data_IF_128357862097
#
_entry.id   IF_128357862097
#
_cell.length_a   1.000
_cell.length_b   1.000
_cell.length_c   1.000
_cell.angle_alpha   90.00
_cell.angle_beta   90.00
_cell.angle_gamma   90.00
#
_symmetry.space_group_name_H-M   'P 1'
#
loop_
_entity.id
_entity.type
_entity.pdbx_description
1 polymer ?
#
# COMPACT_ATOMS: atom_id res chain seq x y z
N UNK A 1 -16.68 -5.03 -6.60
CA UNK A 1 -16.15 -4.81 -8.70
C UNK A 1 -15.40 -5.90 -9.26
N UNK A 2 -14.09 -6.83 -8.45
CA UNK A 2 -13.25 -7.26 -9.28
C UNK A 2 -14.23 -8.97 -9.67
N UNK A 3 -15.58 -8.98 -8.60
CA UNK A 3 -15.90 -9.96 -9.06
C UNK A 3 -16.52 -10.27 -10.64
N UNK A 4 -17.29 -9.01 -10.63
CA UNK A 4 -18.12 -8.62 -11.80
C UNK A 4 -16.62 -8.21 -13.22
N UNK A 5 -16.10 -7.75 -12.64
CA UNK A 5 -14.89 -7.81 -14.21
C UNK A 5 -13.91 -8.62 -14.51
N UNK A 6 -14.31 -10.11 -13.49
CA UNK A 6 -13.62 -11.29 -13.87
C UNK A 6 -14.51 -12.46 -15.17
N UNK A 7 -15.79 -11.78 -14.76
CA UNK A 7 -16.26 -12.68 -15.67
C UNK A 7 -16.25 -11.90 -17.46
N UNK A 8 -15.67 -11.03 -17.25
CA UNK A 8 -15.96 -10.59 -18.79
C UNK A 8 -14.33 -10.09 -19.37
N UNK A 9 -13.49 -9.40 -18.27
CA UNK A 9 -11.60 -9.30 -18.48
C UNK A 9 -11.00 -9.58 -17.55
N UNK A 10 -9.58 -9.66 -18.34
CA UNK A 10 -8.68 -9.96 -17.01
C UNK A 10 -8.43 -11.81 -16.88
N UNK A 11 -7.31 -12.38 -16.55
CA UNK A 11 -6.97 -13.26 -15.89
C UNK A 11 -6.27 -13.34 -14.72
N UNK A 12 -5.93 -12.24 -14.08
CA UNK A 12 -5.13 -11.96 -13.28
C UNK A 12 -5.71 -10.57 -12.34
N UNK A 13 -5.70 -11.08 -11.22
CA UNK A 13 -6.64 -10.06 -10.09
C UNK A 13 -6.01 -9.54 -9.01
N UNK A 14 -5.35 -8.76 -8.57
CA UNK A 14 -5.04 -7.85 -7.65
C UNK A 14 -5.40 -6.48 -7.04
N UNK A 15 -5.18 -6.14 -5.63
CA UNK A 15 -5.09 -4.50 -5.49
C UNK A 15 -3.49 -4.03 -5.61
N UNK A 16 -3.15 -2.67 -5.93
CA UNK A 16 -1.96 -1.97 -5.79
C UNK A 16 -1.56 -2.03 -4.95
N UNK A 17 -1.68 -1.99 -3.77
CA UNK A 17 -1.41 -2.59 -2.32
C UNK A 17 -0.44 -3.82 -2.46
N UNK A 18 -0.68 -5.25 -3.23
CA UNK A 18 -0.55 -6.38 -3.43
C UNK A 18 0.66 -6.40 -4.39
N UNK A 19 0.21 -5.83 -5.71
CA UNK A 19 1.42 -5.46 -6.97
C UNK A 19 2.25 -5.12 -6.44
N UNK A 20 2.32 -3.66 -5.81
CA UNK A 20 3.42 -3.03 -5.32
C UNK A 20 4.46 -3.31 -4.35
N UNK A 21 3.66 -4.30 -3.60
CA UNK A 21 4.59 -5.15 -2.63
C UNK A 21 5.45 -6.42 -3.47
N UNK A 22 4.71 -6.89 -4.05
CA UNK A 22 5.01 -7.48 -5.14
C UNK A 22 6.48 -7.18 -5.73
N UNK A 23 6.09 -5.74 -6.28
CA UNK A 23 7.12 -5.05 -7.36
C UNK A 23 8.31 -4.76 -6.65
N UNK A 24 8.15 -4.48 -5.47
CA UNK A 24 9.20 -3.60 -5.09
C UNK A 24 9.96 -4.69 -3.69
N UNK A 25 9.41 -6.23 -3.57
CA UNK A 25 9.93 -7.25 -2.69
C UNK A 25 11.31 -7.07 -2.57
N UNK A 26 12.07 -6.69 -3.49
CA UNK A 26 13.99 -7.01 -3.27
C UNK A 26 14.19 -5.38 -2.41
N UNK A 27 13.36 -4.62 -1.47
CA UNK A 27 13.95 -3.77 -0.78
C UNK A 27 13.12 -4.30 0.41
N UNK A 28 12.25 -5.42 0.79
CA UNK A 28 11.14 -5.58 1.64
C UNK A 28 12.39 -6.26 2.90
N UNK A 29 12.61 -6.20 4.47
CA UNK A 29 13.43 -6.61 4.92
C UNK A 29 12.14 -7.19 5.99
N UNK A 30 11.26 -6.68 6.43
CA UNK A 30 10.21 -7.62 7.35
C UNK A 30 9.53 -8.76 6.32
N UNK A 31 9.48 -9.69 7.13
CA UNK A 31 8.25 -10.62 6.71
C UNK A 31 6.86 -10.08 6.40
N UNK A 32 6.49 -10.53 5.36
CA UNK A 32 5.07 -10.05 4.75
C UNK A 32 4.30 -11.44 3.99
N UNK A 33 3.31 -11.71 3.66
CA UNK A 33 2.46 -12.59 3.23
C UNK A 33 1.61 -12.57 1.88
N UNK A 34 1.31 -13.12 0.98
CA UNK A 34 0.78 -13.06 -0.06
C UNK A 34 -0.41 -14.15 -0.35
N UNK A 35 -1.77 -14.48 -0.25
CA UNK A 35 -2.68 -15.45 -0.57
C UNK A 35 -2.79 -15.51 -2.14
N UNK A 36 -2.41 -16.60 -3.02
CA UNK A 36 -2.63 -16.54 -4.43
C UNK A 36 -3.84 -18.04 -4.77
N UNK A 37 -4.98 -17.62 -5.00
CA UNK A 37 -5.96 -18.78 -5.18
C UNK A 37 -6.03 -18.56 -7.06
N UNK A 38 -5.63 -19.97 -6.95
CA UNK A 38 -5.55 -20.37 -9.05
C UNK A 38 -7.16 -21.15 -9.25
N UNK A 39 -7.72 -20.76 -9.86
CA UNK A 39 -8.99 -21.24 -10.77
C UNK A 39 -9.22 -21.51 -11.89
N UNK A 40 -8.93 -22.60 -12.37
CA UNK A 40 -8.73 -22.35 -14.01
C UNK A 40 -7.66 -21.87 -14.44
N UNK A 41 -8.10 -20.92 -15.44
CA UNK A 41 -7.14 -19.99 -16.15
C UNK A 41 -6.99 -18.37 -15.11
N UNK A 42 -7.76 -18.52 -14.38
CA UNK A 42 -7.43 -17.44 -13.23
C UNK A 42 -6.96 -17.33 -12.24
N UNK A 43 -6.07 -16.16 -11.44
CA UNK A 43 -5.19 -15.88 -10.51
C UNK A 43 -6.11 -14.65 -9.73
N UNK A 44 -6.38 -15.03 -8.61
CA UNK A 44 -6.36 -13.68 -7.71
C UNK A 44 -5.18 -13.94 -6.62
N UNK A 45 -4.68 -12.66 -6.43
CA UNK A 45 -3.65 -12.21 -5.39
C UNK A 45 -4.39 -11.71 -4.58
N UNK A 46 -4.72 -12.22 -3.18
CA UNK A 46 -5.03 -11.77 -1.82
C UNK A 46 -4.14 -11.15 -0.90
N UNK A 47 -4.84 -10.60 -0.15
CA UNK A 47 -3.72 -10.45 1.52
C UNK A 47 -5.20 -11.12 2.50
N UNK A 48 -4.49 -11.59 3.87
CA UNK A 48 -5.15 -12.25 4.29
C UNK A 48 -5.84 -10.74 5.54
N UNK A 49 -6.70 -11.21 6.26
CA UNK A 49 -7.45 -10.27 6.80
C UNK A 49 -6.65 -9.66 8.22
N UNK A 50 -6.03 -10.20 8.59
CA UNK A 50 -4.76 -9.95 9.85
C UNK A 50 -3.69 -9.63 9.19
N UNK A 51 -3.37 -9.63 7.82
CA UNK A 51 -1.94 -8.99 7.30
C UNK A 51 -1.61 -7.84 7.70
N UNK A 52 -0.23 -8.18 7.32
CA UNK A 52 0.93 -6.55 7.65
C UNK A 52 0.92 -5.67 6.53
N UNK A 53 0.32 -6.00 5.42
CA UNK A 53 0.55 -5.21 3.88
C UNK A 53 0.44 -4.08 3.96
N UNK A 54 -0.98 -3.97 5.06
CA UNK A 54 -1.39 -2.23 4.65
C UNK A 54 -0.75 -1.78 6.15
N UNK A 55 0.24 -2.48 6.56
CA UNK A 55 0.62 -1.40 8.18
C UNK A 55 1.84 -0.74 7.55
N UNK A 56 2.15 0.21 7.17
CA UNK A 56 3.24 1.27 7.57
C UNK A 56 4.26 1.20 8.06
N UNK A 57 5.38 0.79 7.82
CA UNK A 57 6.58 0.44 8.72
C UNK A 57 7.38 1.53 8.74
N UNK A 58 8.37 1.75 9.48
CA UNK A 58 8.56 2.61 10.31
C UNK A 58 10.16 2.41 10.21
N UNK A 59 11.98 2.89 9.87
CA UNK A 59 12.84 2.89 9.70
C UNK A 59 13.09 1.12 9.81
N UNK A 60 12.52 0.73 8.78
CA UNK A 60 13.01 -0.81 8.12
C UNK A 60 13.81 -1.14 7.76
N UNK A 61 14.29 -0.14 6.94
CA UNK A 61 14.98 -0.42 6.14
C UNK A 61 16.65 0.54 6.42
N UNK A 62 16.58 1.02 7.80
CA UNK A 62 17.66 1.56 8.14
C UNK A 62 19.03 0.68 8.93
N UNK A 63 19.66 1.45 9.49
CA UNK A 63 20.98 0.44 9.63
C UNK A 63 20.94 -0.56 11.06
N UNK A 64 20.07 0.50 11.66
CA UNK A 64 19.49 0.23 12.98
C UNK A 64 17.80 0.02 13.19
N UNK A 65 17.07 -0.48 12.59
CA UNK A 65 15.31 -0.67 12.31
C UNK A 65 15.39 -0.54 13.90
N UNK A 66 13.82 0.03 14.55
CA UNK A 66 13.40 -0.57 16.06
C UNK A 66 13.27 -1.37 16.36
N UNK A 67 13.35 -1.39 17.50
CA UNK A 67 13.05 -2.95 18.10
C UNK A 67 11.74 -3.09 18.61
N UNK A 68 11.73 -4.21 18.78
CA UNK A 68 10.31 -5.13 18.87
C UNK A 68 9.71 -5.55 20.36
N UNK A 69 9.94 -4.57 21.35
CA UNK A 69 10.52 -4.96 22.70
C UNK A 69 8.97 -4.13 23.13
N UNK A 70 7.50 -3.92 22.16
CA UNK A 70 6.53 -3.53 22.82
C UNK A 70 6.35 -2.08 23.46
N UNK A 71 7.56 -1.41 23.50
CA UNK A 71 7.42 -0.18 24.11
C UNK A 71 6.90 0.75 23.25
N UNK A 72 6.72 2.57 22.79
CA UNK A 72 6.08 3.08 22.46
C UNK A 72 6.87 3.49 21.40
N UNK A 73 7.84 3.10 21.19
CA UNK A 73 8.96 3.12 20.02
C UNK A 73 9.37 1.88 19.46
N UNK A 74 8.72 0.70 20.05
CA UNK A 74 8.55 -0.47 19.28
C UNK A 74 8.13 -0.67 17.68
N UNK A 75 8.69 -1.53 16.90
CA UNK A 75 8.75 -1.26 15.77
C UNK A 75 7.06 -1.40 14.97
N UNK A 76 6.48 -2.16 15.94
CA UNK A 76 4.68 -2.47 15.68
C UNK A 76 4.40 -1.50 16.25
N UNK A 77 4.42 -0.45 17.18
CA UNK A 77 3.54 0.77 17.74
C UNK A 77 3.87 2.03 16.95
N UNK A 78 5.18 2.09 16.42
CA UNK A 78 5.41 2.92 15.24
C UNK A 78 4.48 2.80 14.03
N UNK A 79 4.82 1.24 13.86
CA UNK A 79 3.35 1.13 12.26
C UNK A 79 2.15 1.85 12.73
N UNK A 80 1.95 1.55 13.64
CA UNK A 80 0.62 1.74 13.99
C UNK A 80 0.25 3.35 14.14
N UNK A 81 1.16 3.78 14.38
CA UNK A 81 1.09 5.39 15.02
C UNK A 81 0.99 5.98 13.23
N UNK A 82 2.07 5.59 12.28
CA UNK A 82 2.69 5.93 10.78
C UNK A 82 1.10 5.57 10.27
N UNK A 83 0.38 4.42 10.24
CA UNK A 83 -0.70 4.39 10.00
C UNK A 83 -2.22 5.45 9.97
N UNK A 84 -1.87 5.91 11.55
CA UNK A 84 -2.41 6.94 12.02
C UNK A 84 -2.64 8.09 11.21
N UNK A 85 -1.05 8.63 11.26
CA UNK A 85 -0.63 10.00 11.26
C UNK A 85 -1.19 9.66 9.43
N UNK A 86 -1.44 8.69 9.12
CA UNK A 86 -0.74 8.97 7.33
C UNK A 86 -3.06 9.09 6.78
N UNK A 87 -3.47 8.31 7.86
CA UNK A 87 -5.21 8.59 7.64
C UNK A 87 -5.13 9.80 8.12
N UNK A 88 -4.78 10.78 8.80
CA UNK A 88 -5.32 11.74 9.50
C UNK A 88 -4.54 12.77 8.13
N UNK A 89 -3.49 12.76 7.56
CA UNK A 89 -2.85 13.77 6.90
C UNK A 89 -3.42 13.36 5.19
N UNK A 90 -3.99 12.98 5.21
CA UNK A 90 -4.40 12.44 3.97
C UNK A 90 -5.68 13.51 3.66
N UNK A 91 -6.91 13.04 4.97
CA UNK A 91 -7.74 14.16 4.99
C UNK A 91 -7.61 15.49 5.83
N UNK A 92 -6.82 15.65 6.18
CA UNK A 92 -6.67 17.19 6.40
C UNK A 92 -5.91 17.93 5.71
N UNK A 93 -5.73 17.94 4.86
CA UNK A 93 -4.93 19.01 3.95
C UNK A 93 -5.97 18.21 2.69
N UNK A 94 -6.81 18.42 2.56
CA UNK A 94 -8.15 18.17 1.53
C UNK A 94 -9.28 19.51 2.11
N UNK A 95 -9.88 19.79 0.58
CA UNK A 95 -11.03 20.65 1.39
C UNK A 95 -11.89 19.96 1.66
N UNK A 96 -12.57 19.85 2.84
CA UNK A 96 -13.64 18.70 3.37
C UNK A 96 -14.63 19.57 3.21
N UNK A 97 -14.91 20.85 2.98
CA UNK A 97 -16.35 21.73 2.77
C UNK A 97 -16.77 22.14 1.85
N UNK A 98 -15.91 21.65 0.21
CA UNK A 98 -16.31 21.78 -0.72
C UNK A 98 -16.79 20.49 -1.75
N UNK A 99 -17.31 20.94 -2.81
CA UNK A 99 -17.45 19.71 -4.02
C UNK A 99 -16.79 18.65 -4.00
N UNK A 100 -17.00 17.65 -3.96
CA UNK A 100 -16.03 16.80 -4.01
C UNK A 100 -16.23 16.52 -5.90
N UNK A 101 -14.92 15.84 -6.30
CA UNK A 101 -15.03 15.67 -7.70
C UNK A 101 -15.21 13.87 -7.69
N UNK A 102 -16.70 14.03 -8.06
CA UNK A 102 -17.46 12.60 -8.62
C UNK A 102 -17.10 12.13 -10.01
N UNK A 103 -16.58 10.53 -10.14
CA UNK A 103 -16.66 9.62 -10.95
C UNK A 103 -17.67 9.65 -11.62
N UNK A 104 -18.05 8.57 -12.76
CA UNK A 104 -19.36 8.04 -13.27
C UNK A 104 -19.20 7.10 -12.76
N UNK A 105 -19.08 5.76 -11.55
CA UNK A 105 -19.48 5.49 -11.15
C UNK A 105 -19.06 5.76 -9.49
N UNK A 106 -20.14 5.73 -8.47
CA UNK A 106 -19.50 5.61 -6.95
C UNK A 106 -18.83 4.95 -6.28
N UNK A 107 -18.59 5.07 -5.01
CA UNK A 107 -17.36 4.24 -4.65
C UNK A 107 -18.14 2.86 -4.32
N UNK A 108 -17.28 1.33 -4.42
CA UNK A 108 -18.27 0.28 -4.43
C UNK A 108 -18.14 -0.67 -2.80
N UNK A 109 -17.79 0.65 -2.09
CA UNK A 109 -17.60 -0.29 -0.72
C UNK A 109 -18.30 0.96 0.76
N UNK A 110 -19.14 1.50 0.10
CA UNK A 110 -19.77 2.12 1.20
C UNK A 110 -21.21 2.40 0.67
N UNK A 111 -22.49 2.62 1.65
CA UNK A 111 -23.82 2.66 1.14
C UNK A 111 -24.22 3.82 0.87
N UNK A 112 -25.25 4.26 -0.07
CA UNK A 112 -25.23 5.62 -0.18
C UNK A 112 -25.58 7.10 0.65
N UNK A 113 -26.13 6.26 1.88
CA UNK A 113 -26.27 7.37 3.08
C UNK A 113 -24.99 7.36 3.93
N UNK A 114 -24.11 6.88 3.47
CA UNK A 114 -22.37 6.64 4.18
C UNK A 114 -21.48 7.87 3.32
N UNK A 115 -22.16 8.16 2.05
CA UNK A 115 -21.12 9.10 1.17
C UNK A 115 -20.62 10.23 1.77
N UNK A 116 -21.35 11.36 2.75
CA UNK A 116 -20.77 11.91 3.60
C UNK A 116 -19.95 11.96 4.35
N UNK A 117 -19.96 10.60 5.04
CA UNK A 117 -19.23 10.11 5.91
C UNK A 117 -17.50 9.69 5.69
N UNK A 118 -17.69 9.21 4.33
CA UNK A 118 -16.52 8.27 4.00
C UNK A 118 -15.64 9.38 3.61
N UNK A 119 -14.09 8.79 3.67
CA UNK A 119 -13.05 9.63 3.49
C UNK A 119 -13.09 9.48 1.90
N UNK A 120 -11.97 10.41 1.43
CA UNK A 120 -11.78 11.34 -0.24
C UNK A 120 -10.85 9.88 -0.94
N UNK A 121 -11.57 9.00 -1.09
CA UNK A 121 -10.76 7.77 -1.97
C UNK A 121 -11.50 7.69 -3.64
N UNK A 122 -10.61 7.81 -4.13
CA UNK A 122 -11.14 7.22 -6.05
C UNK A 122 -10.42 6.19 -6.31
N UNK A 123 -11.23 4.83 -6.60
CA UNK A 123 -10.61 3.48 -7.30
C UNK A 123 -11.09 3.36 -8.41
N UNK A 124 -9.70 3.23 -9.02
CA UNK A 124 -9.50 3.05 -11.13
C UNK A 124 -9.16 1.62 -11.02
N UNK A 125 -9.97 0.78 -11.61
CA UNK A 125 -9.62 -0.45 -11.87
C UNK A 125 -8.86 -0.38 -13.33
N UNK A 126 -7.77 -0.66 -13.33
CA UNK A 126 -6.73 -0.40 -14.92
C UNK A 126 -6.45 -1.60 -15.03
N UNK A 127 -6.39 -2.11 -16.51
CA UNK A 127 -5.87 -3.02 -17.10
C UNK A 127 -3.78 -3.13 -17.87
N UNK A 128 -2.81 -4.48 -17.54
CA UNK A 128 -1.78 -4.18 -18.25
C UNK A 128 -1.98 -5.97 -19.05
N UNK A 129 -1.81 -5.53 -20.02
CA UNK A 129 -1.60 -6.80 -21.33
C UNK A 129 0.66 -7.20 -20.54
N UNK A 130 -0.27 -8.53 -19.59
CA UNK A 130 1.65 -8.91 -19.50
C UNK A 130 2.28 -10.10 -19.89
N UNK A 131 1.64 -9.84 -21.74
CA UNK A 131 1.94 -10.75 -22.66
C UNK A 131 1.36 -12.60 -22.35
N UNK A 132 1.55 -13.31 -23.17
CA UNK A 132 1.60 -14.98 -22.99
C UNK A 132 0.22 -14.93 -22.65
N UNK A 133 -1.44 -14.22 -23.08
CA UNK A 133 -2.36 -14.40 -22.99
C UNK A 133 -2.70 -14.02 -21.52
N UNK A 134 -1.93 -13.08 -20.76
CA UNK A 134 -1.95 -12.69 -19.44
C UNK A 134 -2.30 -11.25 -19.24
N UNK A 135 -3.58 -10.91 -18.63
CA UNK A 135 -4.04 -9.80 -18.48
C UNK A 135 -4.36 -9.52 -17.02
N UNK A 136 -3.69 -8.76 -16.17
CA UNK A 136 -4.01 -8.40 -15.18
C UNK A 136 -5.08 -7.08 -15.22
N UNK A 137 -5.95 -7.05 -13.80
CA UNK A 137 -6.64 -5.87 -13.67
C UNK A 137 -6.28 -5.83 -12.34
N UNK A 138 -5.79 -4.58 -11.72
CA UNK A 138 -5.23 -4.13 -10.77
C UNK A 138 -6.38 -2.81 -10.15
N UNK A 139 -6.82 -3.10 -8.76
CA UNK A 139 -7.55 -2.39 -8.31
C UNK A 139 -6.57 -0.91 -8.09
N UNK A 140 -6.75 0.41 -8.38
CA UNK A 140 -6.07 1.55 -7.93
C UNK A 140 -6.26 2.71 -7.39
N UNK A 141 -5.69 2.73 -6.14
CA UNK A 141 -6.66 4.26 -5.40
C UNK A 141 -5.46 5.63 -6.18
N UNK A 142 -6.97 6.81 -5.84
CA UNK A 142 -6.24 8.10 -5.62
C UNK A 142 -6.82 8.89 -4.76
N UNK A 143 -5.99 9.63 -4.32
CA UNK A 143 -6.31 10.20 -2.96
C UNK A 143 -6.76 11.80 -2.88
N UNK A 144 -6.69 12.38 -3.95
CA UNK A 144 -7.70 13.71 -4.26
C UNK A 144 -7.30 14.01 -5.83
N UNK A 145 -7.53 15.38 -5.83
CA UNK A 145 -7.78 15.85 -7.03
C UNK A 145 -7.27 17.56 -6.88
N UNK A 146 -6.31 18.30 -8.04
CA UNK A 146 -6.33 19.58 -7.70
C UNK A 146 -6.32 20.05 -9.43
N UNK A 147 -6.63 21.38 -9.37
CA UNK A 147 -6.55 22.16 -10.73
C UNK A 147 -5.03 22.38 -11.24
N UNK A 148 -4.88 21.76 -12.08
CA UNK A 148 -3.23 21.88 -12.44
C UNK A 148 -3.25 23.85 -13.55
N UNK A 149 -2.21 23.88 -13.46
CA UNK A 149 -1.78 25.27 -13.94
C UNK A 149 -3.08 25.76 -15.42
N UNK A 150 -2.78 24.63 -16.31
CA UNK A 150 -3.86 25.20 -17.12
C UNK A 150 -5.44 25.27 -17.28
N UNK A 151 -5.72 24.81 -15.58
CA UNK A 151 -6.63 24.47 -15.34
C UNK A 151 -7.73 22.89 -15.76
N UNK A 152 -6.52 22.30 -16.12
CA UNK A 152 -6.84 20.51 -15.89
C UNK A 152 -7.12 20.19 -14.58
N UNK A 153 -7.50 19.25 -14.63
CA UNK A 153 -7.83 17.85 -13.36
C UNK A 153 -6.16 17.27 -13.39
N UNK A 154 -5.76 17.77 -11.95
CA UNK A 154 -4.43 16.15 -11.88
C UNK A 154 -4.97 16.12 -10.45
N UNK A 155 -4.87 14.78 -10.80
CA UNK A 155 -4.82 13.76 -9.82
C UNK A 155 -3.61 13.44 -8.97
N UNK A 156 -3.91 13.27 -7.37
CA UNK A 156 -2.69 13.25 -6.89
C UNK A 156 -2.91 11.96 -5.51
N UNK A 157 -1.75 11.15 -5.19
CA UNK A 157 -1.52 10.50 -4.07
C UNK A 157 -1.23 11.56 -2.76
N UNK A 158 -1.63 11.16 -1.95
CA UNK A 158 -1.36 12.08 -0.80
C UNK A 158 -0.75 10.74 0.20
N UNK A 159 1.18 11.04 0.51
CA UNK A 159 1.26 10.02 1.73
C UNK A 159 2.15 11.36 3.21
N UNK A 160 1.75 10.52 4.31
CA UNK A 160 2.78 11.08 5.19
C UNK A 160 3.99 10.53 5.76
N UNK A 161 4.78 11.20 5.75
CA UNK A 161 6.25 10.86 6.13
C UNK A 161 6.14 11.11 7.52
N UNK A 162 6.70 10.27 8.23
CA UNK A 162 6.47 10.72 10.03
C UNK A 162 8.25 10.63 10.70
N UNK A 163 8.40 11.63 11.24
CA UNK A 163 9.63 11.96 12.43
C UNK A 163 9.30 11.30 13.66
N UNK A 164 9.45 10.16 14.26
CA UNK A 164 9.29 9.76 15.65
C UNK A 164 9.99 10.01 16.92
N UNK A 165 11.87 10.92 16.52
CA UNK A 165 12.69 10.97 17.05
C UNK A 165 13.79 11.61 16.31
N UNK A 166 14.07 12.68 16.72
CA UNK A 166 14.99 13.78 15.69
C UNK A 166 16.48 13.35 16.03
N UNK A 167 16.22 12.29 17.18
CA UNK A 167 18.14 12.08 17.82
C UNK A 167 18.48 10.82 16.50
N UNK A 168 17.00 10.12 16.19
CA UNK A 168 17.61 8.49 16.27
C UNK A 168 17.21 8.36 14.14
N UNK A 169 18.10 7.43 13.74
CA UNK A 169 17.90 7.26 12.48
C UNK A 169 19.03 8.05 11.88
N UNK A 170 18.71 9.04 11.40
CA UNK A 170 19.31 10.40 10.45
C UNK A 170 20.25 11.52 11.34
N UNK A 171 19.43 11.55 12.50
CA UNK A 171 20.38 12.43 13.42
C UNK A 171 19.48 13.96 12.75
N UNK A 172 18.94 14.01 11.65
CA UNK A 172 18.94 15.43 11.63
C UNK A 172 17.11 16.09 11.74
N UNK A 173 16.98 16.62 12.37
CA UNK A 173 15.93 17.42 13.20
C UNK A 173 15.33 18.41 11.93
N UNK A 174 14.01 17.60 11.53
CA UNK A 174 13.44 18.30 10.33
C UNK A 174 12.66 20.19 10.40
N UNK A 175 12.74 19.87 11.95
CA UNK A 175 12.63 21.81 12.24
C UNK A 175 13.40 22.44 11.93
N UNK A 176 14.69 22.01 11.59
CA UNK A 176 15.52 22.91 11.62
C UNK A 176 16.18 22.74 10.14
N UNK A 177 15.76 21.45 9.75
CA UNK A 177 16.45 21.09 8.41
C UNK A 177 15.74 21.06 7.27
N UNK A 178 14.78 21.02 7.54
CA UNK A 178 13.67 21.20 5.62
C UNK A 178 13.57 22.02 4.97
N UNK A 179 14.42 23.31 5.59
CA UNK A 179 14.52 24.45 4.87
C UNK A 179 15.38 24.74 4.36
N UNK A 180 16.38 24.58 5.42
CA UNK A 180 17.97 24.49 4.71
C UNK A 180 18.96 22.86 4.08
N UNK A 181 18.11 22.31 3.97
CA UNK A 181 18.82 21.07 3.78
C UNK A 181 17.69 20.05 3.37
N UNK A 182 16.35 20.04 2.83
CA UNK A 182 15.53 18.93 2.08
C UNK A 182 15.88 17.58 1.46
N UNK A 183 16.66 18.13 0.51
CA UNK A 183 17.57 17.25 0.19
C UNK A 183 18.03 15.83 0.74
N UNK A 184 18.96 16.69 1.89
CA UNK A 184 19.29 15.72 3.24
C UNK A 184 18.70 15.07 3.63
N UNK A 185 17.09 15.39 3.78
CA UNK A 185 16.44 14.84 4.64
C UNK A 185 15.58 13.62 3.86
N UNK A 186 14.90 14.13 2.59
CA UNK A 186 14.63 13.39 1.94
C UNK A 186 15.89 11.78 1.02
N UNK A 187 16.94 12.37 1.09
CA UNK A 187 17.50 11.04 1.30
C UNK A 187 17.80 10.73 2.19
N UNK A 188 17.69 10.83 3.69
CA UNK A 188 17.62 9.77 4.83
C UNK A 188 16.37 9.17 4.67
N UNK A 189 15.45 9.31 4.39
CA UNK A 189 14.13 8.82 4.37
C UNK A 189 14.11 7.97 2.95
N UNK A 190 14.57 8.22 2.51
CA UNK A 190 14.58 6.81 1.24
C UNK A 190 15.40 5.69 1.58
N UNK A 191 16.50 5.95 2.30
CA UNK A 191 17.33 5.35 3.13
C UNK A 191 16.79 4.19 4.24
N UNK A 192 16.38 4.83 4.72
CA UNK A 192 15.80 4.52 6.28
C UNK A 192 13.99 3.82 5.72
N UNK A 193 13.62 3.92 4.98
CA UNK A 193 11.81 3.58 4.94
C UNK A 193 11.68 3.70 3.05
N UNK A 194 13.09 2.34 2.51
CA UNK A 194 13.78 2.56 1.44
C UNK A 194 12.14 1.83 0.30
N UNK A 195 11.91 0.54 1.48
CA UNK A 195 10.18 -0.28 0.98
C UNK A 195 8.88 0.58 1.27
N UNK A 196 8.73 1.12 1.86
CA UNK A 196 7.39 1.92 2.24
C UNK A 196 7.38 2.99 1.19
N UNK A 197 8.31 3.66 1.24
CA UNK A 197 8.60 4.77 0.25
C UNK A 197 8.48 4.27 -1.65
N UNK A 198 9.22 2.94 -1.82
CA UNK A 198 8.83 2.47 -3.06
C UNK A 198 7.71 2.07 -3.86
N UNK A 199 7.06 1.21 -2.39
CA UNK A 199 5.66 1.12 -2.42
C UNK A 199 4.75 2.00 -2.91
N UNK A 200 4.74 3.09 -2.46
CA UNK A 200 3.83 4.48 -2.55
C UNK A 200 3.89 4.86 -3.97
N UNK A 201 5.73 5.08 -4.67
CA UNK A 201 5.50 5.57 -5.42
C UNK A 201 5.22 4.34 -6.58
N UNK A 202 5.44 3.22 -6.56
CA UNK A 202 4.83 2.17 -7.46
C UNK A 202 3.23 2.58 -7.53
N UNK A 203 2.16 2.59 -6.03
CA UNK A 203 0.74 2.53 -6.20
C UNK A 203 0.74 4.30 -6.96
N UNK A 204 1.13 4.83 -6.92
CA UNK A 204 1.01 5.95 -7.83
C UNK A 204 1.17 6.11 -9.16
N UNK A 205 2.31 5.17 -9.05
CA UNK A 205 2.34 4.92 -11.16
C UNK A 205 1.40 3.96 -11.47
N UNK A 206 0.87 3.10 -10.71
CA UNK A 206 0.60 1.81 -11.37
C UNK A 206 -1.80 2.83 -11.33
N UNK A 207 -1.77 4.07 -10.38
CA UNK A 207 -2.91 4.66 -10.47
C UNK A 207 -3.40 5.82 -11.61
N UNK A 208 -2.03 6.41 -12.33
CA UNK A 208 -1.73 6.78 -13.00
C UNK A 208 -1.83 8.30 -12.84
N UNK A 209 -1.41 8.46 -11.46
CA UNK A 209 -1.37 9.71 -10.70
C UNK A 209 -0.14 10.82 -11.37
N UNK A 210 -0.56 12.24 -11.78
CA UNK A 210 0.10 13.37 -12.28
C UNK A 210 0.90 13.61 -11.06
N UNK A 211 0.73 13.81 -9.95
CA UNK A 211 1.63 13.92 -9.23
C UNK A 211 1.04 13.36 -7.55
N UNK A 212 2.42 12.77 -6.84
CA UNK A 212 2.38 12.46 -5.43
C UNK A 212 3.19 13.61 -4.22
N UNK A 213 2.30 13.51 -3.25
CA UNK A 213 2.99 14.58 -2.42
C UNK A 213 2.77 13.69 -1.12
N UNK A 214 4.40 14.29 -0.12
CA UNK A 214 4.63 13.99 1.05
C UNK A 214 4.08 14.86 1.98
N UNK A 215 3.43 14.75 3.27
CA UNK A 215 3.66 15.63 4.25
C UNK A 215 4.95 14.86 5.26
N UNK A 216 5.42 16.43 5.69
CA UNK A 216 6.15 15.66 6.52
C UNK A 216 5.79 16.29 7.82
N UNK A 217 5.53 14.86 8.70
CA UNK A 217 4.54 14.93 9.74
C UNK A 217 6.05 14.74 11.31
N UNK A 218 5.98 15.27 12.18
CA UNK A 218 6.66 14.76 13.34
C UNK A 218 5.79 14.93 14.54
N UNK A 219 6.64 14.01 15.62
CA UNK A 219 5.92 14.16 16.98
C UNK A 219 6.36 16.09 17.43
N UNK A 220 5.30 16.89 18.30
CA UNK A 220 5.83 17.09 18.78
C UNK A 220 6.54 17.77 20.12
N UNK A 221 6.64 16.40 20.77
CA UNK A 221 7.79 15.99 21.54
C UNK A 221 8.09 14.24 21.40
N UNK A 222 8.91 14.48 21.18
CA UNK A 222 9.27 12.68 20.68
C UNK A 222 9.32 11.50 21.79
N UNK A 223 8.58 12.15 23.53
CA UNK A 223 8.21 11.39 24.06
C UNK A 223 7.24 11.21 24.57
N UNK A 224 6.54 11.50 23.08
CA UNK A 224 4.62 11.60 23.12
C UNK A 224 3.94 11.69 21.78
N UNK A 225 3.66 10.31 21.63
CA UNK A 225 2.69 10.06 20.03
C UNK A 225 1.88 10.46 20.53
N UNK A 226 0.75 11.19 21.26
CA UNK A 226 -0.29 11.55 20.73
C UNK A 226 -0.50 12.65 20.24
N UNK A 227 0.77 13.85 20.14
CA UNK A 227 0.65 14.70 19.53
C UNK A 227 1.55 15.01 18.43
N UNK A 228 1.19 15.66 17.27
CA UNK A 228 1.79 16.10 15.73
C UNK A 228 1.71 17.38 15.50
N UNK A 229 2.42 17.62 14.49
CA UNK A 229 2.50 18.80 14.07
C UNK A 229 3.32 18.46 12.47
N UNK A 230 2.48 19.25 11.18
CA UNK A 230 2.92 19.18 9.75
C UNK A 230 4.00 20.59 9.45
N UNK A 231 5.02 19.76 9.22
CA UNK A 231 6.41 20.63 9.11
C UNK A 231 6.44 21.41 7.72
N UNK A 232 5.77 20.71 6.83
CA UNK A 232 5.31 20.78 5.11
C UNK A 232 5.08 19.66 4.39
N UNK A 233 4.96 20.33 3.05
CA UNK A 233 4.73 19.24 1.89
C UNK A 233 5.74 19.75 1.20
N UNK A 234 5.77 18.61 0.23
CA UNK A 234 6.91 18.34 -1.04
C UNK A 234 5.85 17.66 -2.02
N UNK A 235 5.83 17.93 -3.22
CA UNK A 235 5.07 17.72 -4.37
C UNK A 235 6.24 16.94 -5.19
N UNK A 236 5.80 15.69 -5.92
CA UNK A 236 6.72 15.13 -6.96
C UNK A 236 5.62 14.26 -7.90
N UNK A 237 6.17 14.46 -9.64
CA UNK A 237 5.57 13.41 -10.19
C UNK A 237 6.32 12.05 -10.06
N UNK A 238 5.40 11.01 -10.18
CA UNK A 238 5.80 10.08 -9.81
C UNK A 238 6.99 8.85 -9.82
N UNK A 239 6.33 9.36 -11.60
CA UNK A 239 7.57 9.22 -12.28
C UNK A 239 9.18 9.33 -12.32
N UNK A 240 9.60 10.44 -11.99
CA UNK A 240 10.72 11.13 -11.78
C UNK A 240 11.15 11.21 -10.16
N UNK A 241 9.91 10.59 -9.38
CA UNK A 241 10.64 10.61 -7.84
C UNK A 241 10.97 8.71 -8.04
N UNK A 242 10.89 8.63 -8.84
CA UNK A 242 10.63 6.42 -8.93
C UNK A 242 12.43 6.33 -9.67
N UNK A 243 12.67 7.59 -10.36
CA UNK A 243 14.27 7.86 -10.65
C UNK A 243 15.19 8.05 -9.72
N UNK A 244 14.78 9.26 -8.78
CA UNK A 244 15.20 9.67 -7.86
C UNK A 244 16.01 8.48 -6.54
N UNK A 245 14.95 7.46 -6.61
CA UNK A 245 14.93 6.59 -5.82
C UNK A 245 15.52 5.39 -6.47
N UNK A 246 16.49 5.61 -7.52
CA UNK A 246 16.28 4.09 -8.50
C UNK A 246 15.32 3.23 -8.49
N UNK A 247 14.27 3.13 -8.60
CA UNK A 247 13.10 1.96 -8.78
C UNK A 247 12.95 2.11 -10.09
N UNK A 248 12.90 0.69 -10.97
CA UNK A 248 12.83 0.03 -11.73
C UNK A 248 11.45 -0.88 -11.81
N UNK A 249 10.60 -0.05 -13.12
CA UNK A 249 9.58 -0.39 -13.03
C UNK A 249 9.39 -1.42 -13.79
N UNK A 250 10.26 -1.91 -14.75
CA UNK A 250 10.55 -2.77 -15.56
C UNK A 250 10.81 -4.49 -15.02
N UNK A 251 11.50 -4.24 -13.82
CA UNK A 251 12.44 -4.87 -13.05
C UNK A 251 10.77 -5.43 -12.42
N UNK A 252 10.01 -4.24 -11.35
CA UNK A 252 8.98 -4.77 -10.67
C UNK A 252 8.17 -5.53 -11.66
N UNK A 253 7.58 -5.00 -13.08
CA UNK A 253 6.94 -6.10 -13.87
C UNK A 253 7.34 -7.06 -14.24
N UNK A 254 8.86 -7.28 -14.19
CA UNK A 254 9.35 -8.98 -14.60
C UNK A 254 8.98 -9.55 -13.18
N UNK A 255 9.61 -9.15 -12.07
CA UNK A 255 9.11 -9.80 -10.79
C UNK A 255 7.98 -10.74 -10.95
N UNK A 256 6.56 -9.63 -11.28
CA UNK A 256 5.11 -9.84 -11.23
C UNK A 256 4.80 -10.93 -12.21
N UNK A 257 5.22 -10.68 -13.56
CA UNK A 257 5.11 -11.35 -14.73
C UNK A 257 5.91 -13.37 -13.98
N UNK A 258 7.10 -13.20 -13.85
CA UNK A 258 7.82 -14.52 -13.36
C UNK A 258 7.17 -14.96 -12.43
N UNK A 259 6.08 -14.58 -11.30
CA UNK A 259 5.19 -14.90 -10.01
C UNK A 259 3.66 -15.51 -11.53
N UNK A 260 3.22 -14.78 -11.78
CA UNK A 260 1.67 -15.03 -12.60
C UNK A 260 2.43 -15.82 -13.79
N UNK A 261 3.49 -16.25 -14.59
CA UNK A 261 3.78 -17.55 -15.01
C UNK A 261 4.04 -18.61 -14.03
N UNK A 262 4.63 -18.61 -13.23
CA UNK A 262 4.74 -19.91 -12.01
C UNK A 262 3.63 -20.29 -11.47
N UNK A 263 2.74 -19.34 -11.38
CA UNK A 263 0.98 -19.69 -10.94
C UNK A 263 0.08 -20.56 -11.90
N UNK A 264 0.42 -19.88 -13.01
CA UNK A 264 -0.44 -20.31 -14.38
C UNK A 264 -0.12 -21.39 -14.63
N UNK A 265 1.02 -22.19 -14.36
CA UNK A 265 2.11 -23.71 -14.83
C UNK A 265 1.49 -24.22 -13.46
N UNK A 266 0.69 -23.96 -12.17
CA UNK A 266 0.53 -24.66 -11.05
C UNK A 266 -1.09 -25.20 -11.29
N UNK A 267 -1.60 -26.55 -10.62
CA UNK A 267 -2.85 -26.56 -10.44
C UNK A 267 -3.23 -25.67 -9.47
N UNK A 268 -5.14 -26.12 -9.64
CA UNK A 268 -5.65 -25.81 -8.99
C UNK A 268 -6.05 -25.63 -7.69
N UNK A 269 -6.19 -24.84 -7.12
CA UNK A 269 -6.02 -23.97 -5.20
C UNK A 269 -5.33 -23.38 -4.87
N UNK A 270 -4.99 -23.07 -3.62
CA UNK A 270 -5.02 -22.14 -2.77
C UNK A 270 -3.18 -22.03 -2.46
N UNK A 271 -2.68 -21.21 -2.97
CA UNK A 271 -0.97 -20.76 -2.36
C UNK A 271 -0.34 -19.43 -1.21
N UNK A 272 0.20 -19.96 -0.93
CA UNK A 272 0.83 -18.63 -0.10
C UNK A 272 2.97 -18.17 -0.42
N UNK A 273 2.30 -17.00 -0.39
CA UNK A 273 3.91 -16.58 -0.93
C UNK A 273 4.46 -15.42 0.11
N UNK A 274 5.38 -16.12 0.72
CA UNK A 274 6.41 -15.16 2.45
C UNK A 274 7.54 -14.49 1.66
N UNK A 275 7.85 -13.55 2.85
CA UNK A 275 9.21 -13.24 2.88
C UNK A 275 9.78 -13.75 3.79
N UNK A 276 10.74 -14.65 3.36
CA UNK A 276 11.59 -14.97 4.86
C UNK A 276 11.80 -13.81 5.54
N UNK A 277 11.91 -13.85 6.99
CA UNK A 277 12.15 -12.52 7.82
C UNK A 277 13.92 -12.67 8.24
N UNK A 278 14.85 -13.46 7.72
CA UNK A 278 15.28 -13.93 8.40
C UNK A 278 16.45 -13.85 6.64
N UNK A 279 16.60 -14.31 5.50
CA UNK A 279 16.87 -14.22 4.24
C UNK A 279 16.22 -13.60 3.19
N UNK A 280 16.67 -12.88 2.40
CA UNK A 280 16.24 -12.11 1.40
C UNK A 280 15.89 -13.18 0.05
N UNK A 281 14.69 -13.94 0.69
CA UNK A 281 14.52 -14.65 -0.34
C UNK A 281 12.63 -14.69 -0.06
N UNK A 282 12.13 -15.24 -1.21
CA UNK A 282 10.92 -15.36 -1.16
C UNK A 282 10.32 -16.99 -0.96
N UNK A 283 9.27 -17.29 -0.64
CA UNK A 283 9.26 -19.10 -0.45
C UNK A 283 7.32 -18.96 -0.88
N UNK A 284 7.36 -20.06 -1.75
CA UNK A 284 6.06 -20.32 -2.41
C UNK A 284 5.43 -21.61 -1.67
N UNK A 285 3.90 -21.98 -0.90
CA UNK A 285 3.25 -23.06 -0.25
C UNK A 285 2.31 -23.24 -1.16
N UNK A 286 1.98 -24.62 -1.23
CA UNK A 286 0.90 -24.81 -1.67
C UNK A 286 0.13 -25.13 -0.04
N UNK A 287 -1.39 -24.67 -0.01
CA UNK A 287 -1.67 -24.48 1.37
C UNK A 287 -3.58 -25.65 1.48
N UNK A 288 -3.73 -26.04 2.48
CA UNK A 288 -5.04 -26.22 2.16
C UNK A 288 -6.18 -25.52 1.96
N UNK A 289 -7.29 -25.53 1.26
CA UNK A 289 -7.82 -24.24 0.74
C UNK A 289 -8.76 -23.52 2.53
N UNK A 290 -8.79 -24.46 3.51
CA UNK A 290 -9.21 -23.85 4.60
C UNK A 290 -8.48 -23.39 5.62
N UNK A 291 -7.09 -23.02 5.48
CA UNK A 291 -6.20 -22.98 5.99
C UNK A 291 -6.31 -21.31 6.88
N UNK A 292 -7.20 -21.05 6.58
CA UNK A 292 -7.62 -19.14 6.88
C UNK A 292 -8.87 -18.99 7.70
N UNK A 293 -9.51 -20.30 7.37
CA UNK A 293 -11.18 -20.35 7.90
C UNK A 293 -11.10 -20.53 9.19
N UNK A 294 -12.07 -18.91 9.62
CA UNK A 294 -12.06 -19.28 11.59
C UNK A 294 -13.11 -20.78 11.58
N UNK A 295 -12.28 -21.30 12.88
CA UNK A 295 -13.11 -22.37 13.06
C UNK A 295 -14.95 -21.81 13.85
N UNK A 296 -14.80 -19.98 13.75
CA UNK A 296 -16.29 -19.58 14.13
C UNK A 296 -17.40 -19.49 12.52
N UNK A 297 -17.11 -19.63 11.55
CA UNK A 297 -17.14 -19.97 10.17
C UNK A 297 -17.95 -21.00 9.47
N UNK A 298 -18.02 -21.95 10.44
CA UNK A 298 -18.39 -23.27 10.73
C UNK A 298 -19.69 -23.91 11.35
N UNK A 299 -20.38 -22.85 11.94
CA UNK A 299 -21.36 -22.85 12.79
C UNK A 299 -22.98 -22.37 12.32
N UNK A 300 -22.91 -22.40 10.93
CA UNK A 300 -24.47 -21.35 10.39
C UNK A 300 -24.97 -22.39 9.84
N UNK A 301 -24.71 -23.53 8.84
CA UNK A 301 -25.41 -24.57 8.32
C UNK A 301 -25.97 -25.61 8.49
N UNK A 302 -25.89 -25.89 10.03
CA UNK A 302 -26.63 -27.12 10.71
C UNK A 302 -28.08 -26.86 11.76
N UNK A 303 -29.12 -26.49 11.16
CA UNK A 303 -30.15 -26.52 12.17
C UNK A 303 -31.21 -25.94 11.41
N UNK A 304 -31.44 -26.38 9.96
CA UNK A 304 -32.81 -26.29 9.21
C UNK A 304 -33.20 -27.80 8.93
N UNK A 305 -32.65 -29.15 9.16
CA UNK A 305 -33.42 -30.16 9.37
C UNK A 305 -33.38 -30.76 10.61
N UNK A 306 -34.60 -31.02 11.54
CA UNK A 306 -35.31 -31.66 11.87
C UNK A 306 -36.71 -31.05 13.12
N UNK A 307 -37.56 -30.81 12.98
CA UNK A 307 -38.95 -31.29 13.44
C UNK A 307 -39.88 -31.05 12.92
N UNK A 308 -40.97 -32.24 13.49
CA UNK A 308 -41.79 -32.79 13.12
C UNK A 308 -43.26 -31.80 12.76
#
# INVERSE_FOLDING_TARGET
VIRQICKTRGNVFATDAIISTLMCCTRSVYPWDIVVDKLGSRLFFDKREDSTIDMLTVNETANEPPPEDGTMDSAKNLGMEAVFINHNFAQQVLKMNEERYKFPNPNPFIQPDEESEAASVAYRYRTWDLGGNQVIVIRCEQDCVQTGPNGEDQFVNIKAINEWNPKIGSGLDWRTKLDMQRGAVLAAELRNNGFKLAKWTTCAILAGSDQMKFGYVSRQNFKDASRHTILGMQNFKPQEFATQMALNMDNGWGIVRALVDLFMGKPDGRYLITKDPMKPTLRIYSIPENSFDSEDDASDDDNDQQQN
#
